data_IF_219242736622
#
_entry.id   IF_219242736622
#
_cell.length_a   1.000
_cell.length_b   1.000
_cell.length_c   1.000
_cell.angle_alpha   90.00
_cell.angle_beta   90.00
_cell.angle_gamma   90.00
#
_symmetry.space_group_name_H-M   'P 1'
#
loop_
_entity.id
_entity.type
_entity.pdbx_description
1 polymer ?
#
# COMPACT_ATOMS: atom_id res chain seq x y z
N UNK A 1 -18.74 -8.02 -22.44
CA UNK A 1 -18.44 -6.65 -22.27
C UNK A 1 -17.31 -6.58 -22.60
N UNK A 2 -16.77 -5.45 -23.55
CA UNK A 2 -15.63 -5.49 -24.26
C UNK A 2 -14.05 -4.77 -22.87
N UNK A 3 -13.38 -5.78 -23.01
CA UNK A 3 -12.20 -5.98 -22.49
C UNK A 3 -10.89 -4.98 -22.83
N UNK A 4 -10.95 -3.96 -23.84
CA UNK A 4 -10.32 -3.80 -24.88
C UNK A 4 -8.95 -2.77 -24.16
N UNK A 5 -8.78 -1.88 -22.99
CA UNK A 5 -7.98 -1.27 -22.94
C UNK A 5 -7.06 -1.80 -21.95
N UNK A 6 -7.13 -3.19 -21.51
CA UNK A 6 -6.24 -3.41 -20.68
C UNK A 6 -4.96 -4.49 -21.46
N UNK A 7 -5.13 -4.63 -23.02
CA UNK A 7 -4.35 -5.73 -23.58
C UNK A 7 -3.21 -4.62 -24.54
N UNK A 8 -3.71 -3.40 -24.70
CA UNK A 8 -2.88 -2.47 -25.28
C UNK A 8 -1.29 -1.78 -24.37
N UNK A 9 -1.83 -1.54 -23.04
CA UNK A 9 -0.44 -1.37 -22.27
C UNK A 9 0.18 -2.24 -22.00
N UNK A 10 0.47 -3.66 -22.51
CA UNK A 10 1.32 -4.73 -22.28
C UNK A 10 2.05 -5.20 -23.91
N UNK A 11 1.32 -4.81 -25.16
CA UNK A 11 1.69 -5.25 -26.22
C UNK A 11 2.49 -4.31 -26.96
N UNK A 12 3.21 -2.63 -26.96
CA UNK A 12 3.57 -2.06 -27.53
C UNK A 12 5.29 -1.77 -26.69
N UNK A 13 6.43 -1.91 -27.50
CA UNK A 13 7.53 -1.05 -27.01
C UNK A 13 7.26 0.69 -27.15
N UNK A 14 6.90 1.17 -28.15
CA UNK A 14 6.96 2.25 -28.60
C UNK A 14 6.03 3.22 -27.55
N UNK A 15 4.82 2.80 -26.80
CA UNK A 15 3.86 3.29 -25.63
C UNK A 15 4.34 3.32 -24.72
N UNK A 16 5.47 2.11 -24.36
CA UNK A 16 6.19 2.02 -23.04
C UNK A 16 7.04 3.41 -22.73
N UNK A 17 7.90 3.70 -24.55
CA UNK A 17 8.50 4.56 -24.18
C UNK A 17 7.72 6.31 -24.57
N UNK A 18 7.23 5.88 -24.63
CA UNK A 18 6.03 7.72 -24.63
C UNK A 18 5.62 7.59 -23.64
N UNK A 19 4.97 6.77 -22.50
CA UNK A 19 4.70 6.61 -21.11
C UNK A 19 6.04 7.07 -20.52
N UNK A 20 7.42 6.55 -20.46
CA UNK A 20 8.04 7.00 -19.52
C UNK A 20 8.39 8.44 -19.84
N UNK A 21 8.10 9.12 -20.97
CA UNK A 21 8.73 10.58 -21.43
C UNK A 21 7.62 11.19 -20.47
N UNK A 22 6.64 10.53 -19.70
CA UNK A 22 5.50 12.00 -19.60
C UNK A 22 5.42 11.32 -17.70
N UNK A 23 6.23 11.34 -17.13
CA UNK A 23 6.58 11.09 -15.90
C UNK A 23 5.45 11.90 -14.98
N UNK A 24 5.12 13.20 -15.31
CA UNK A 24 3.77 14.12 -14.47
C UNK A 24 2.57 13.34 -14.74
N UNK A 25 2.41 12.96 -16.09
CA UNK A 25 0.92 12.34 -16.51
C UNK A 25 0.74 10.62 -16.06
N UNK A 26 1.89 9.82 -15.67
CA UNK A 26 1.68 8.61 -15.17
C UNK A 26 1.54 8.94 -13.75
N UNK A 27 2.33 9.96 -12.79
CA UNK A 27 1.75 9.70 -11.49
C UNK A 27 0.68 10.81 -11.39
N UNK A 28 0.09 11.36 -12.40
CA UNK A 28 -1.79 11.83 -12.07
C UNK A 28 -2.40 10.83 -12.27
N UNK A 29 -2.15 10.02 -13.19
CA UNK A 29 -2.84 8.77 -13.81
C UNK A 29 -2.65 7.95 -12.62
N UNK A 30 -1.65 7.07 -12.73
CA UNK A 30 -1.32 5.88 -12.13
C UNK A 30 -0.90 6.32 -9.92
N UNK A 31 -1.13 7.87 -10.14
CA UNK A 31 -1.46 8.30 -8.40
C UNK A 31 -1.26 7.20 -7.62
N UNK A 32 0.00 6.61 -8.11
CA UNK A 32 0.77 5.24 -7.24
C UNK A 32 0.01 5.40 -5.94
N UNK A 33 -0.97 4.68 -5.82
CA UNK A 33 -2.02 4.64 -4.41
C UNK A 33 -1.03 4.31 -3.79
N UNK A 34 -0.76 5.64 -2.70
CA UNK A 34 -0.36 5.22 -1.68
C UNK A 34 -1.05 4.54 -0.39
N UNK A 35 -1.07 3.38 -0.33
CA UNK A 35 -1.43 2.29 0.25
C UNK A 35 -0.31 2.18 1.15
N UNK A 36 -1.01 2.05 2.19
CA UNK A 36 -0.31 1.05 3.49
C UNK A 36 -0.77 -0.26 3.51
N UNK A 37 0.21 -0.96 3.88
CA UNK A 37 -0.62 -2.50 4.93
C UNK A 37 0.69 -2.68 5.63
N UNK A 38 0.10 -3.26 6.53
CA UNK A 38 0.30 -4.33 7.49
C UNK A 38 0.34 -5.88 7.63
N UNK A 39 1.38 -6.96 7.98
CA UNK A 39 0.97 -7.99 7.39
C UNK A 39 1.49 -8.67 9.05
N UNK A 40 0.60 -9.45 9.57
CA UNK A 40 1.28 -9.96 10.96
C UNK A 40 1.43 -11.36 9.82
N UNK A 41 3.07 -11.99 10.44
CA UNK A 41 2.72 -13.74 10.56
C UNK A 41 3.58 -13.94 11.66
N UNK A 42 2.80 -15.79 11.48
CA UNK A 42 3.84 -16.75 12.64
C UNK A 42 5.19 -16.79 12.30
N UNK A 43 5.62 -17.72 12.86
CA UNK A 43 7.07 -18.06 12.92
C UNK A 43 7.05 -18.80 11.87
N UNK A 44 6.18 -19.55 10.98
CA UNK A 44 6.60 -20.34 10.01
C UNK A 44 6.30 -19.61 8.66
N UNK A 45 5.86 -18.24 8.58
CA UNK A 45 5.70 -17.16 7.67
C UNK A 45 3.99 -17.43 7.29
N UNK A 46 3.45 -17.85 8.23
CA UNK A 46 2.20 -17.85 7.28
C UNK A 46 1.31 -16.23 7.87
N UNK A 47 0.38 -15.94 7.02
CA UNK A 47 -0.35 -14.86 7.45
C UNK A 47 -1.54 -15.02 8.33
N UNK A 48 -1.29 -14.08 9.78
CA UNK A 48 -2.29 -14.56 10.80
C UNK A 48 -3.05 -13.39 10.74
N UNK A 49 -2.92 -12.54 10.05
CA UNK A 49 -3.82 -10.91 10.26
C UNK A 49 -3.12 -10.26 9.35
N UNK A 50 -3.76 -9.00 8.53
CA UNK A 50 -3.43 -7.75 7.82
C UNK A 50 -4.58 -6.66 8.34
N UNK A 51 -3.75 -5.80 8.07
CA UNK A 51 -4.59 -3.84 8.53
C UNK A 51 -3.63 -3.44 6.77
N UNK A 52 -5.14 -2.86 6.36
CA UNK A 52 -4.80 -2.42 4.97
C UNK A 52 -5.34 -0.76 4.64
N UNK A 53 -4.94 -0.08 4.27
CA UNK A 53 -5.55 1.17 4.45
C UNK A 53 -5.44 1.42 2.51
N UNK A 54 -6.45 0.50 1.57
CA UNK A 54 -6.21 0.26 0.52
C UNK A 54 -6.57 1.41 0.06
N UNK A 55 -6.96 2.89 0.79
CA UNK A 55 -7.08 4.06 -0.50
C UNK A 55 -6.02 5.27 0.20
N UNK A 56 -5.38 4.90 0.89
CA UNK A 56 -3.97 5.82 1.49
C UNK A 56 -4.82 7.08 2.32
N UNK A 57 -6.34 6.94 2.57
CA UNK A 57 -6.73 8.32 3.19
C UNK A 57 -6.45 8.70 4.46
N UNK A 58 -5.55 7.27 5.58
CA UNK A 58 -5.10 8.06 6.50
C UNK A 58 -3.78 8.07 6.75
N UNK A 59 -3.15 6.40 6.03
CA UNK A 59 -1.69 6.65 6.40
C UNK A 59 -1.34 5.58 4.78
N UNK A 60 -0.73 6.68 4.14
CA UNK A 60 0.02 6.50 2.73
C UNK A 60 1.58 6.03 2.65
N UNK A 61 2.02 5.00 3.77
CA UNK A 61 3.14 4.99 3.49
C UNK A 61 3.47 3.81 4.97
N UNK A 62 4.06 2.81 5.11
CA UNK A 62 4.32 2.54 6.54
C UNK A 62 5.43 1.81 5.82
N UNK A 63 6.89 2.23 7.25
CA UNK A 63 8.25 1.30 7.13
C UNK A 63 8.13 0.29 8.17
N UNK A 64 7.86 0.45 9.40
CA UNK A 64 7.72 -0.39 10.30
C UNK A 64 6.57 -0.26 10.88
N UNK A 65 6.22 -1.66 12.04
CA UNK A 65 4.81 -1.74 12.63
C UNK A 65 5.50 -2.67 13.55
N UNK A 66 5.38 -1.96 15.13
CA UNK A 66 5.72 -2.71 16.65
C UNK A 66 4.66 -3.01 17.27
N UNK A 67 4.70 -3.86 17.84
CA UNK A 67 3.40 -4.10 18.44
C UNK A 67 4.27 -3.86 20.43
N UNK A 68 3.39 -3.03 20.81
CA UNK A 68 4.16 -2.91 22.32
C UNK A 68 2.45 -2.35 23.33
N UNK A 69 2.31 -3.11 24.11
CA UNK A 69 1.41 -3.63 25.25
C UNK A 69 -0.30 -3.84 23.73
N UNK A 70 -1.04 -3.57 24.17
CA UNK A 70 -2.74 -2.97 24.01
C UNK A 70 -2.25 -2.41 22.09
N UNK A 71 -1.46 -1.90 21.92
CA UNK A 71 -1.44 -0.71 20.86
C UNK A 71 0.00 -1.57 19.81
N UNK A 72 -0.36 -0.93 18.29
CA UNK A 72 0.30 -1.62 17.36
C UNK A 72 0.79 0.05 16.69
N UNK A 73 1.95 0.23 16.43
CA UNK A 73 2.84 1.47 16.74
C UNK A 73 3.35 1.42 15.01
N UNK A 74 3.32 2.42 14.20
CA UNK A 74 3.36 2.96 12.48
C UNK A 74 4.21 3.31 12.46
N UNK A 75 5.15 3.32 12.02
CA UNK A 75 6.68 4.21 11.38
C UNK A 75 6.41 4.67 9.95
N UNK A 76 6.87 5.60 9.92
CA UNK A 76 6.24 6.69 8.65
C UNK A 76 7.29 7.51 7.75
N UNK A 77 7.57 7.62 7.26
CA UNK A 77 8.97 8.77 6.59
C UNK A 77 8.11 9.91 6.13
N UNK A 78 7.19 9.80 5.81
CA UNK A 78 6.43 11.15 5.51
C UNK A 78 5.90 11.76 6.13
N UNK A 79 5.87 11.64 7.31
CA UNK A 79 5.26 12.21 8.42
C UNK A 79 5.84 12.58 9.78
N UNK A 80 5.67 13.64 10.38
CA UNK A 80 6.06 13.98 11.39
C UNK A 80 5.22 13.21 12.92
N UNK A 81 4.53 12.76 13.00
CA UNK A 81 3.84 11.58 14.24
C UNK A 81 4.47 10.34 13.66
N UNK A 82 4.22 9.53 14.69
CA UNK A 82 4.16 8.01 14.83
C UNK A 82 2.27 7.62 14.73
N UNK A 83 2.61 6.11 14.15
CA UNK A 83 0.54 6.03 14.11
C UNK A 83 0.56 5.27 14.98
N UNK A 84 -0.67 5.37 15.67
CA UNK A 84 -1.16 4.18 17.01
C UNK A 84 -2.36 3.65 16.90
N UNK A 85 -2.68 2.46 16.66
CA UNK A 85 -3.55 1.75 16.16
C UNK A 85 -3.89 1.05 17.83
N UNK A 86 -4.92 0.80 18.45
CA UNK A 86 -5.54 0.06 19.25
C UNK A 86 -5.56 -1.16 18.79
N UNK A 87 -5.30 -2.23 19.47
CA UNK A 87 -5.51 -3.55 19.21
C UNK A 87 -6.81 -3.78 20.33
N UNK A 88 -7.90 -4.35 19.77
CA UNK A 88 -8.66 -5.00 19.99
C UNK A 88 -8.20 -6.30 19.98
N UNK A 89 -8.30 -6.84 21.39
CA UNK A 89 -8.75 -8.05 21.28
C UNK A 89 -9.59 -8.77 20.58
N UNK A 90 -9.39 -9.53 19.57
CA UNK A 90 -10.18 -10.56 18.97
C UNK A 90 -10.97 -11.34 20.07
N UNK A 91 -12.29 -11.32 20.19
CA UNK A 91 -13.16 -11.99 21.62
C UNK A 91 -12.98 -13.93 20.92
N UNK A 92 -11.93 -14.24 22.09
CA UNK A 92 -11.65 -15.70 21.94
C UNK A 92 -12.49 -16.45 22.30
#
# INVERSE_FOLDING_TARGET
MRTGGKELIYSSKLFKHILVKIPRLLNRYLKIRQKAMVINVDADGKIINYLDDSTGKVISLVTSAVQSGDHLYLGNLNTKFIGRLALQKAKK
#
